data_IF_921782755297
#
_entry.id   IF_921782755297
#
_cell.length_a   1.000
_cell.length_b   1.000
_cell.length_c   1.000
_cell.angle_alpha   90.00
_cell.angle_beta   90.00
_cell.angle_gamma   90.00
#
_symmetry.space_group_name_H-M   'P 1'
#
loop_
_entity.id
_entity.type
_entity.pdbx_description
1 polymer ?
#
# COMPACT_ATOMS: atom_id res chain seq x y z
N UNK A 1 -5.41 -0.50 0.69
CA UNK A 1 -5.02 0.90 -0.39
C UNK A 1 -4.77 0.46 -1.80
N UNK A 2 -5.31 0.75 -2.70
CA UNK A 2 -4.89 -0.39 -3.87
C UNK A 2 -3.89 0.37 -4.68
N UNK A 3 -3.56 -0.57 -5.25
CA UNK A 3 -2.13 -0.35 -6.21
C UNK A 3 -2.76 0.18 -7.55
N UNK A 4 -2.29 1.19 -8.00
CA UNK A 4 -2.78 1.76 -9.72
C UNK A 4 -2.16 1.07 -10.88
N UNK A 5 -2.62 0.30 -12.05
CA UNK A 5 -1.96 0.13 -12.94
C UNK A 5 -2.06 1.01 -14.12
N UNK A 6 -1.34 1.90 -14.11
CA UNK A 6 -1.03 3.72 -15.21
C UNK A 6 -0.40 2.67 -15.92
N UNK A 7 -0.48 1.77 -16.52
CA UNK A 7 0.44 1.32 -17.62
C UNK A 7 0.54 2.28 -18.88
N UNK A 8 1.10 3.40 -18.79
CA UNK A 8 1.63 4.16 -20.24
C UNK A 8 2.44 3.16 -21.38
N UNK A 9 1.36 2.59 -22.25
CA UNK A 9 1.84 1.80 -23.13
C UNK A 9 3.06 2.00 -23.50
N UNK A 10 4.16 1.18 -22.86
CA UNK A 10 5.65 1.38 -23.72
C UNK A 10 6.06 0.23 -24.52
N UNK A 11 5.95 0.66 -26.09
CA UNK A 11 6.66 0.03 -26.96
C UNK A 11 8.02 -1.11 -26.78
N UNK A 12 7.30 -2.35 -27.32
CA UNK A 12 8.27 -3.50 -27.38
C UNK A 12 9.09 -3.54 -26.68
N UNK A 13 9.64 -5.10 -26.41
CA UNK A 13 11.52 -4.95 -25.23
C UNK A 13 12.24 -5.41 -26.55
N UNK A 14 13.45 -4.84 -26.18
CA UNK A 14 14.62 -4.55 -27.11
C UNK A 14 15.34 -5.76 -25.89
N UNK A 15 15.68 -6.49 -26.72
CA UNK A 15 16.29 -8.08 -26.49
C UNK A 15 17.89 -7.39 -26.50
N UNK A 16 18.36 -7.20 -25.10
CA UNK A 16 20.09 -7.54 -25.24
C UNK A 16 20.31 -8.69 -24.59
N UNK A 17 21.23 -8.93 -26.00
CA UNK A 17 22.19 -9.83 -25.93
C UNK A 17 23.12 -9.98 -24.42
N UNK A 18 23.44 -11.43 -24.54
CA UNK A 18 24.32 -11.76 -23.85
C UNK A 18 25.51 -11.83 -24.29
N UNK A 19 26.67 -10.84 -23.23
CA UNK A 19 28.23 -11.08 -23.85
C UNK A 19 28.71 -11.87 -22.59
N UNK A 20 29.24 -13.06 -22.96
CA UNK A 20 30.39 -14.09 -21.95
C UNK A 20 32.02 -13.34 -22.41
N UNK A 21 32.28 -13.11 -21.17
CA UNK A 21 33.91 -12.92 -21.25
C UNK A 21 34.61 -13.52 -19.82
N UNK A 22 35.05 -14.74 -20.28
CA UNK A 22 35.72 -15.72 -19.33
C UNK A 22 37.34 -14.73 -18.86
N UNK A 23 38.05 -15.47 -17.97
CA UNK A 23 39.29 -15.32 -17.84
C UNK A 23 39.55 -14.92 -16.73
N UNK A 24 40.36 -14.76 -15.37
CA UNK A 24 41.06 -16.23 -15.41
C UNK A 24 42.12 -15.76 -13.64
N UNK A 25 42.33 -16.92 -13.40
CA UNK A 25 43.27 -17.70 -11.84
C UNK A 25 44.51 -16.63 -12.23
N UNK A 26 44.78 -15.94 -10.80
CA UNK A 26 46.01 -16.17 -10.18
C UNK A 26 45.86 -16.00 -8.64
N UNK A 27 46.45 -17.46 -7.93
CA UNK A 27 47.26 -17.72 -6.95
C UNK A 27 47.90 -16.45 -6.49
N UNK A 28 47.32 -15.88 -4.67
CA UNK A 28 48.76 -15.23 -4.33
C UNK A 28 48.33 -15.96 -2.83
N UNK A 29 49.61 -16.85 -1.97
CA UNK A 29 49.74 -16.92 -0.73
C UNK A 29 50.08 -15.92 -0.51
N UNK A 30 49.20 -14.93 0.97
CA UNK A 30 49.98 -14.17 2.24
C UNK A 30 49.54 -15.03 3.45
N UNK A 31 50.45 -14.72 4.17
CA UNK A 31 50.32 -14.98 5.68
C UNK A 31 49.55 -14.67 6.41
N UNK A 32 49.15 -15.73 7.25
CA UNK A 32 48.68 -15.25 8.61
C UNK A 32 49.13 -14.92 9.74
N UNK A 33 48.34 -13.23 9.79
CA UNK A 33 48.47 -12.51 11.14
C UNK A 33 46.80 -12.87 11.69
N UNK A 34 46.90 -13.20 13.15
CA UNK A 34 45.86 -13.45 13.86
C UNK A 34 45.61 -11.73 14.34
N UNK A 35 44.74 -11.21 14.36
CA UNK A 35 44.19 -9.77 15.12
C UNK A 35 42.84 -10.46 15.60
N UNK A 36 43.29 -10.31 16.97
CA UNK A 36 42.09 -10.61 18.25
C UNK A 36 40.77 -9.35 17.77
N UNK A 37 39.99 -10.31 16.80
CA UNK A 37 38.56 -9.18 16.61
C UNK A 37 38.28 -9.21 18.05
N UNK A 38 37.95 -8.08 18.49
CA UNK A 38 36.95 -7.50 20.10
C UNK A 38 35.72 -7.38 18.65
N UNK A 39 34.83 -8.70 19.60
CA UNK A 39 33.31 -9.27 18.97
C UNK A 39 32.53 -7.75 19.52
N UNK A 40 32.29 -6.90 18.49
CA UNK A 40 31.13 -6.09 18.70
C UNK A 40 30.12 -6.66 18.43
N UNK A 41 29.16 -7.33 19.95
CA UNK A 41 27.89 -7.47 19.66
C UNK A 41 27.00 -6.54 19.18
N UNK A 42 26.28 -6.53 17.70
CA UNK A 42 25.44 -5.87 17.39
C UNK A 42 24.21 -5.52 18.58
N UNK A 43 24.23 -4.41 19.42
CA UNK A 43 22.76 -4.14 20.08
C UNK A 43 21.64 -4.34 18.86
N UNK A 44 21.30 -5.56 19.00
CA UNK A 44 19.65 -5.97 18.55
C UNK A 44 18.72 -5.24 18.55
N UNK A 45 18.38 -4.35 17.71
CA UNK A 45 17.09 -3.45 17.69
C UNK A 45 16.28 -4.74 17.62
N UNK A 46 15.60 -4.41 18.84
CA UNK A 46 14.46 -5.41 18.39
C UNK A 46 12.94 -5.22 18.02
N UNK A 47 13.31 -5.52 16.75
CA UNK A 47 11.74 -4.78 15.69
C UNK A 47 10.57 -5.85 16.15
N UNK A 48 9.53 -5.35 16.52
CA UNK A 48 8.67 -5.82 16.98
C UNK A 48 8.16 -6.99 15.19
N UNK A 49 7.88 -7.87 16.06
CA UNK A 49 7.64 -9.25 15.11
C UNK A 49 5.47 -9.06 14.77
N UNK A 50 5.15 -9.28 13.22
CA UNK A 50 3.81 -9.21 13.48
C UNK A 50 3.18 -9.84 14.62
N UNK A 51 3.76 -11.03 14.53
CA UNK A 51 3.22 -11.62 15.88
C UNK A 51 3.04 -11.11 17.46
N UNK A 52 3.75 -10.07 17.56
CA UNK A 52 4.11 -10.15 18.98
C UNK A 52 3.20 -8.38 19.21
N UNK A 53 2.53 -7.95 17.94
CA UNK A 53 1.78 -7.15 17.37
C UNK A 53 0.07 -7.54 17.63
N UNK A 54 -0.08 -8.75 17.23
CA UNK A 54 -1.45 -9.13 17.08
C UNK A 54 -2.40 -8.76 18.30
N UNK A 55 -2.07 -9.27 19.29
CA UNK A 55 -3.58 -8.93 20.52
C UNK A 55 -3.74 -7.15 20.23
N UNK A 56 -2.56 -6.69 19.89
CA UNK A 56 -2.71 -4.73 19.62
C UNK A 56 -3.22 -4.48 18.84
N UNK A 57 -3.19 -5.17 17.71
CA UNK A 57 -3.78 -5.18 16.36
C UNK A 57 -5.50 -5.26 16.31
N UNK A 58 -6.08 -6.01 17.09
CA UNK A 58 -7.77 -5.81 17.49
C UNK A 58 -8.00 -5.11 18.43
N UNK A 59 -7.20 -4.32 19.05
CA UNK A 59 -7.82 -3.59 20.04
C UNK A 59 -7.77 -2.09 19.15
N UNK A 60 -7.30 -1.94 17.98
CA UNK A 60 -6.99 -0.52 17.13
C UNK A 60 -8.73 -0.39 16.73
N UNK A 61 -8.86 0.87 17.14
CA UNK A 61 -10.47 1.20 16.39
C UNK A 61 -10.20 2.12 14.88
N UNK A 62 -10.85 1.70 14.37
CA UNK A 62 -10.83 2.83 12.98
C UNK A 62 -12.15 3.30 12.60
N UNK A 63 -11.96 4.94 12.52
CA UNK A 63 -13.44 5.91 12.32
C UNK A 63 -14.06 5.53 10.80
N UNK A 64 -15.36 5.50 11.14
CA UNK A 64 -16.06 5.10 9.63
C UNK A 64 -15.64 6.63 9.33
N UNK A 65 -15.35 7.02 8.16
CA UNK A 65 -15.45 8.08 7.15
C UNK A 65 -15.54 8.28 6.03
N UNK A 66 -15.64 9.02 5.60
CA UNK A 66 -15.52 9.53 3.85
C UNK A 66 -15.20 11.13 3.19
N UNK A 67 -13.63 10.70 2.73
CA UNK A 67 -12.76 11.33 2.66
C UNK A 67 -12.81 11.78 1.27
N UNK A 68 -12.31 13.56 0.86
CA UNK A 68 -12.27 13.93 -0.73
C UNK A 68 -10.78 14.02 -0.95
N UNK A 69 -9.78 13.80 -1.77
CA UNK A 69 -8.62 14.00 -2.16
C UNK A 69 -8.45 14.70 -3.59
N UNK A 70 -8.34 16.26 -3.65
CA UNK A 70 -7.86 16.53 -5.06
C UNK A 70 -6.45 16.15 -5.46
N UNK A 71 -6.22 15.53 -6.19
CA UNK A 71 -4.81 15.26 -7.17
C UNK A 71 -3.70 16.22 -7.90
N UNK A 72 -2.67 16.27 -7.75
CA UNK A 72 -2.11 17.15 -8.64
C UNK A 72 -0.82 16.16 -8.84
N UNK A 73 0.07 16.95 -9.75
CA UNK A 73 0.99 16.51 -10.12
C UNK A 73 2.24 17.35 -9.42
N UNK A 74 2.93 16.56 -8.41
CA UNK A 74 3.95 17.23 -7.45
C UNK A 74 5.57 16.52 -8.58
N UNK A 75 5.64 15.26 -8.68
CA UNK A 75 7.55 15.53 -9.60
C UNK A 75 6.49 14.27 -10.71
N UNK A 76 7.45 14.61 -11.81
CA UNK A 76 7.59 14.18 -12.98
C UNK A 76 9.20 13.65 -13.40
N UNK A 77 10.17 12.91 -13.48
CA UNK A 77 11.24 12.07 -13.90
C UNK A 77 11.07 11.03 -15.01
N UNK A 78 12.35 12.03 -16.12
CA UNK A 78 12.58 11.10 -17.66
C UNK A 78 11.18 11.76 -18.56
N UNK A 79 12.11 11.40 -19.68
CA UNK A 79 10.96 11.89 -20.99
C UNK A 79 9.65 12.05 -21.58
N UNK A 80 9.49 10.66 -20.69
CA UNK A 80 7.99 9.79 -21.48
C UNK A 80 7.14 10.31 -19.93
N UNK A 81 7.65 10.59 -18.60
CA UNK A 81 6.50 11.63 -17.53
C UNK A 81 5.59 12.05 -18.25
N UNK A 82 4.11 12.36 -17.60
CA UNK A 82 3.31 13.43 -17.41
C UNK A 82 3.70 15.10 -17.75
N UNK A 83 3.93 15.19 -17.93
CA UNK A 83 3.86 16.70 -17.91
C UNK A 83 3.21 17.10 -17.46
N UNK A 84 1.59 16.62 -17.16
CA UNK A 84 0.87 17.26 -15.77
C UNK A 84 -0.42 16.57 -15.59
N UNK A 85 -0.62 16.42 -14.44
CA UNK A 85 -1.92 15.43 -13.64
C UNK A 85 -2.11 16.49 -12.86
N UNK A 86 -4.07 15.71 -13.23
CA UNK A 86 -4.79 16.45 -12.18
C UNK A 86 -5.97 15.29 -11.82
N UNK A 87 -6.38 14.96 -10.68
CA UNK A 87 -7.71 14.48 -10.33
C UNK A 87 -8.11 14.55 -8.84
N UNK A 88 -9.16 13.16 -8.49
CA UNK A 88 -9.52 13.29 -7.45
C UNK A 88 -9.94 12.00 -7.08
N UNK A 89 -9.46 11.44 -5.71
CA UNK A 89 -10.24 10.63 -4.98
C UNK A 89 -11.30 10.85 -3.87
N UNK A 90 -12.01 9.67 -3.90
CA UNK A 90 -13.35 9.37 -3.48
C UNK A 90 -12.73 8.39 -2.31
N UNK A 91 -12.65 8.72 -1.19
CA UNK A 91 -12.85 7.12 -0.08
C UNK A 91 -13.76 7.34 0.74
N UNK A 92 -14.72 6.28 0.66
CA UNK A 92 -15.74 5.91 1.78
C UNK A 92 -15.02 4.59 2.67
N UNK A 93 -14.72 4.86 3.88
CA UNK A 93 -14.56 3.46 4.96
C UNK A 93 -15.56 3.36 6.13
N UNK A 94 -16.23 2.34 6.19
CA UNK A 94 -16.88 1.90 7.36
C UNK A 94 -16.94 0.21 8.16
N UNK A 95 -17.65 0.27 8.94
CA UNK A 95 -17.63 -0.62 10.10
C UNK A 95 -17.35 -0.46 11.03
N UNK A 96 -16.94 -2.00 11.43
CA UNK A 96 -16.63 -2.06 12.72
C UNK A 96 -15.97 -3.73 13.21
N UNK A 97 -15.01 -4.01 13.95
CA UNK A 97 -14.50 -5.58 14.24
C UNK A 97 -16.00 -5.98 14.15
N UNK A 98 -16.65 -6.40 14.53
CA UNK A 98 -17.87 -6.95 14.69
C UNK A 98 -18.85 -7.30 13.13
N UNK A 99 -18.59 -6.41 12.76
CA UNK A 99 -19.64 -6.82 11.61
C UNK A 99 -18.57 -6.43 10.03
N UNK A 100 -17.13 -6.25 10.14
CA UNK A 100 -16.05 -6.43 9.59
C UNK A 100 -16.25 -5.30 8.61
N UNK A 101 -15.28 -4.79 7.58
CA UNK A 101 -15.32 -3.48 7.14
C UNK A 101 -15.52 -3.57 5.70
N UNK A 102 -15.71 -2.29 5.24
CA UNK A 102 -16.32 -1.74 3.57
C UNK A 102 -15.22 -0.62 3.05
N UNK A 103 -14.67 -0.80 2.28
CA UNK A 103 -14.64 0.35 1.55
C UNK A 103 -14.85 0.30 -0.08
N UNK A 104 -15.07 1.72 0.00
CA UNK A 104 -15.36 1.98 -1.54
C UNK A 104 -14.21 2.96 -2.05
N UNK A 105 -13.57 3.01 -2.82
CA UNK A 105 -12.29 4.03 -3.47
C UNK A 105 -12.71 3.95 -4.74
N UNK A 106 -12.79 5.64 -5.41
CA UNK A 106 -13.06 5.88 -6.91
C UNK A 106 -11.75 7.09 -6.97
N UNK A 107 -10.61 6.30 -8.08
CA UNK A 107 -9.72 7.49 -8.11
C UNK A 107 -9.99 8.09 -9.56
N UNK A 108 -10.32 9.17 -10.17
CA UNK A 108 -10.38 9.70 -11.36
C UNK A 108 -9.21 11.09 -11.69
N UNK A 109 -8.37 10.76 -12.91
CA UNK A 109 -7.08 10.96 -13.01
C UNK A 109 -7.15 11.82 -14.58
N UNK A 110 -6.61 13.04 -14.94
CA UNK A 110 -6.30 13.17 -15.92
C UNK A 110 -4.86 13.59 -15.97
N UNK A 111 -4.15 12.41 -17.13
CA UNK A 111 -3.09 12.74 -17.40
C UNK A 111 -2.30 13.41 -18.62
N UNK A 112 -1.62 14.28 -19.04
CA UNK A 112 -0.95 14.81 -19.61
C UNK A 112 0.15 14.55 -20.29
N UNK A 113 0.27 13.47 -21.16
CA UNK A 113 1.40 12.81 -21.38
C UNK A 113 2.67 13.81 -22.00
N UNK A 114 3.54 13.66 -22.48
CA UNK A 114 4.32 14.74 -23.08
C UNK A 114 4.52 14.56 -24.21
N UNK A 115 4.02 13.18 -24.70
CA UNK A 115 3.60 13.29 -26.90
C UNK A 115 1.59 12.68 -26.45
N UNK A 116 1.51 12.80 -27.53
CA UNK A 116 -0.29 12.21 -27.36
C UNK A 116 -1.21 13.27 -26.75
N UNK A 117 -2.95 12.51 -26.82
CA UNK A 117 -3.67 13.00 -26.08
C UNK A 117 -3.23 13.11 -24.41
N UNK A 118 -4.22 14.00 -24.03
CA UNK A 118 -4.58 13.46 -22.61
C UNK A 118 -5.53 12.36 -22.41
N UNK A 119 -5.36 11.77 -21.44
CA UNK A 119 -5.68 10.19 -20.95
C UNK A 119 -6.62 10.72 -19.86
N UNK A 120 -7.76 9.71 -19.76
CA UNK A 120 -8.68 9.99 -18.21
C UNK A 120 -8.48 8.15 -17.60
N UNK A 121 -8.53 8.17 -16.76
CA UNK A 121 -8.39 6.84 -15.95
C UNK A 121 -9.39 6.86 -14.77
N UNK A 122 -10.27 6.44 -14.70
CA UNK A 122 -11.35 6.14 -14.00
C UNK A 122 -11.24 4.56 -13.26
N UNK A 123 -10.97 4.68 -12.02
CA UNK A 123 -10.83 3.65 -11.60
C UNK A 123 -11.43 3.94 -10.24
N UNK A 124 -12.35 2.57 -9.75
CA UNK A 124 -13.58 2.15 -8.59
C UNK A 124 -12.62 0.61 -8.05
N UNK A 125 -13.14 0.91 -7.17
CA UNK A 125 -12.52 -0.39 -5.84
C UNK A 125 -13.68 -0.48 -4.48
N UNK A 126 -14.31 -1.39 -4.81
CA UNK A 126 -14.87 -1.96 -3.74
C UNK A 126 -14.69 -2.98 -3.05
N UNK A 127 -14.60 -3.19 -1.89
CA UNK A 127 -13.83 -4.08 -0.88
C UNK A 127 -14.27 -4.76 0.28
N UNK A 128 -14.71 -5.58 0.90
CA UNK A 128 -15.32 -5.75 2.25
C UNK A 128 -14.39 -6.93 3.04
N UNK A 129 -13.23 -6.45 3.95
CA UNK A 129 -12.88 -7.36 5.04
C UNK A 129 -13.28 -8.20 6.16
N UNK A 130 -13.68 -9.10 6.33
CA UNK A 130 -14.13 -8.97 8.17
C UNK A 130 -13.38 -8.91 9.05
N UNK A 131 -14.09 -8.55 10.06
CA UNK A 131 -13.35 -7.67 11.44
C UNK A 131 -12.36 -8.55 12.08
N UNK A 132 -12.39 -9.71 11.70
CA UNK A 132 -11.87 -10.97 12.53
C UNK A 132 -10.16 -11.39 11.49
N UNK A 133 -10.40 -10.68 9.70
CA UNK A 133 -9.18 -10.53 9.23
C UNK A 133 -9.67 -12.23 8.29
N UNK A 134 -10.82 -13.23 8.64
CA UNK A 134 -10.73 -14.61 7.80
C UNK A 134 -11.33 -14.04 6.71
N UNK A 135 -11.73 -13.23 6.07
CA UNK A 135 -12.20 -13.50 4.73
C UNK A 135 -12.03 -11.73 4.14
N UNK A 136 -12.03 -11.63 2.58
CA UNK A 136 -11.65 -10.65 2.05
C UNK A 136 -12.03 -10.77 0.83
N UNK A 137 -13.61 -9.73 0.32
CA UNK A 137 -14.08 -9.36 -0.95
C UNK A 137 -14.18 -8.52 -1.29
N UNK A 138 -13.60 -8.68 -3.01
CA UNK A 138 -12.68 -7.32 -3.47
C UNK A 138 -13.38 -7.29 -4.88
N UNK A 139 -13.59 -5.92 -5.67
CA UNK A 139 -14.04 -6.33 -6.60
C UNK A 139 -12.83 -4.83 -7.60
N UNK A 140 -12.42 -4.74 -8.44
CA UNK A 140 -12.07 -3.30 -9.13
C UNK A 140 -12.11 -3.72 -10.50
N UNK A 141 -12.44 -2.00 -11.12
CA UNK A 141 -13.03 -1.47 -12.88
C UNK A 141 -11.88 -0.37 -12.18
N UNK A 142 -11.20 -0.44 -13.95
CA UNK A 142 -10.73 0.71 -14.40
C UNK A 142 -11.23 1.34 -15.39
N UNK A 143 -11.52 2.10 -16.05
CA UNK A 143 -11.65 2.42 -17.28
C UNK A 143 -10.59 3.63 -17.73
N UNK A 144 -9.89 3.51 -18.75
CA UNK A 144 -9.31 4.44 -19.62
C UNK A 144 -10.14 4.43 -20.65
N UNK A 145 -10.30 6.60 -20.84
CA UNK A 145 -10.79 7.53 -21.96
C UNK A 145 -12.66 6.79 -22.40
N UNK A 146 -12.99 6.15 -21.14
CA UNK A 146 -14.59 5.33 -21.27
C UNK A 146 -14.53 3.80 -22.03
N UNK A 147 -12.86 3.53 -21.98
CA UNK A 147 -13.20 2.24 -22.29
C UNK A 147 -12.59 1.17 -20.96
N UNK A 148 -13.14 0.06 -20.93
CA UNK A 148 -12.90 -0.99 -19.87
C UNK A 148 -11.21 -1.26 -19.84
N UNK A 149 -10.71 -0.96 -19.20
CA UNK A 149 -9.39 -1.61 -18.72
C UNK A 149 -8.69 -2.47 -18.21
N UNK A 150 -9.49 -2.56 -16.99
CA UNK A 150 -8.82 -3.37 -15.93
C UNK A 150 -10.26 -4.27 -15.43
N UNK A 151 -10.33 -5.32 -15.13
CA UNK A 151 -11.22 -5.98 -13.97
C UNK A 151 -11.00 -7.16 -13.41
N UNK A 152 -11.12 -6.50 -11.68
CA UNK A 152 -10.53 -7.92 -11.22
C UNK A 152 -11.75 -8.22 -9.62
N UNK A 153 -12.01 -9.19 -9.94
CA UNK A 153 -13.35 -9.77 -8.86
C UNK A 153 -13.39 -11.34 -8.29
N UNK A 154 -12.92 -10.80 -6.73
CA UNK A 154 -12.71 -12.69 -6.32
C UNK A 154 -13.28 -12.56 -4.75
N UNK A 155 -12.56 -13.44 -4.23
CA UNK A 155 -12.26 -13.65 -2.62
C UNK A 155 -11.31 -14.39 -1.96
N UNK A 156 -11.04 -13.84 -1.11
CA UNK A 156 -9.78 -14.53 -0.33
C UNK A 156 -10.12 -14.74 1.15
N UNK A 157 -10.26 -16.17 1.19
CA UNK A 157 -10.50 -17.01 2.63
C UNK A 157 -9.15 -17.03 3.43
N UNK A 158 -9.09 -16.87 4.27
CA UNK A 158 -7.81 -17.68 5.30
C UNK A 158 -8.31 -19.07 6.45
N UNK A 159 -7.94 -20.25 6.01
CA UNK A 159 -8.48 -21.16 6.46
C UNK A 159 -7.85 -21.40 7.55
N UNK A 160 -8.88 -21.54 8.98
CA UNK A 160 -8.18 -21.38 10.29
C UNK A 160 -6.69 -21.63 10.47
N UNK A 161 -6.13 -20.34 10.87
CA UNK A 161 -4.39 -20.61 10.78
C UNK A 161 -3.94 -21.31 9.93
N UNK A 162 -4.74 -20.87 8.83
CA UNK A 162 -3.70 -21.86 7.66
C UNK A 162 -3.33 -20.74 6.22
N UNK A 163 -2.96 -21.26 5.20
CA UNK A 163 -2.99 -20.52 4.11
C UNK A 163 -4.12 -19.67 3.44
N UNK A 164 -3.70 -18.31 2.79
CA UNK A 164 -4.91 -18.14 2.00
C UNK A 164 -5.14 -18.63 1.12
N UNK A 165 -7.01 -19.28 0.83
CA UNK A 165 -7.14 -19.09 -0.34
C UNK A 165 -8.01 -18.06 -1.62
N UNK A 166 -7.51 -18.38 -2.55
CA UNK A 166 -8.40 -17.17 -3.18
C UNK A 166 -8.53 -17.93 -4.46
N UNK A 167 -10.71 -17.31 -4.60
CA UNK A 167 -11.21 -17.26 -5.86
C UNK A 167 -11.48 -16.59 -6.33
N UNK A 168 -10.52 -16.17 -7.90
CA UNK A 168 -11.11 -15.49 -9.11
C UNK A 168 -12.45 -15.82 -9.92
N UNK A 169 -12.74 -14.46 -10.07
CA UNK A 169 -13.75 -14.61 -10.91
C UNK A 169 -13.64 -13.72 -12.46
N UNK A 170 -12.88 -12.77 -11.81
CA UNK A 170 -11.82 -11.82 -13.11
C UNK A 170 -10.71 -11.68 -12.93
N UNK A 171 -9.95 -11.49 -13.83
CA UNK A 171 -10.10 -11.48 -15.06
C UNK A 171 -10.36 -13.05 -15.67
N UNK A 172 -10.02 -13.87 -15.00
CA UNK A 172 -10.46 -15.50 -15.17
C UNK A 172 -10.82 -16.29 -14.48
N UNK A 173 -11.92 -16.88 -13.91
CA UNK A 173 -12.13 -18.41 -12.97
C UNK A 173 -10.01 -18.87 -12.67
N UNK A 174 -9.84 -18.57 -11.77
CA UNK A 174 -8.75 -19.29 -11.39
C UNK A 174 -8.95 -19.63 -9.52
N UNK A 175 -8.35 -20.59 -9.39
CA UNK A 175 -8.09 -20.61 -8.05
C UNK A 175 -6.56 -20.66 -7.13
N UNK A 176 -6.02 -19.58 -6.18
CA UNK A 176 -4.92 -19.38 -5.72
C UNK A 176 -4.58 -19.98 -4.00
N UNK A 177 -3.66 -20.49 -3.75
CA UNK A 177 -3.00 -20.43 -2.55
C UNK A 177 -1.60 -19.88 -2.00
N UNK A 178 -2.05 -18.89 -1.12
CA UNK A 178 -0.51 -18.16 -0.68
C UNK A 178 -0.32 -18.40 0.73
N UNK A 179 0.39 -18.04 1.31
CA UNK A 179 1.51 -18.67 2.47
C UNK A 179 0.33 -18.23 3.67
N UNK A 180 0.64 -18.59 4.99
CA UNK A 180 0.42 -17.86 6.11
C UNK A 180 0.06 -16.90 6.71
N UNK A 181 1.39 -15.94 6.05
CA UNK A 181 1.80 -14.66 7.13
C UNK A 181 1.48 -13.47 5.75
N UNK A 182 0.25 -14.07 4.74
CA UNK A 182 -0.47 -12.67 4.10
C UNK A 182 -1.47 -12.39 4.83
N UNK A 183 -1.64 -10.53 4.80
CA UNK A 183 -2.01 -9.58 5.57
C UNK A 183 -3.28 -9.50 4.73
N UNK A 184 -4.80 -8.39 5.01
CA UNK A 184 -5.54 -8.02 4.17
C UNK A 184 -5.50 -6.87 4.50
N UNK A 185 -5.85 -5.61 3.73
CA UNK A 185 -5.52 -4.20 3.15
C UNK A 185 -5.83 -3.26 5.15
N UNK A 186 -7.16 -3.45 5.39
CA UNK A 186 -7.76 -3.26 6.87
C UNK A 186 -6.45 -3.82 7.92
N UNK A 187 -6.38 -5.01 8.07
CA UNK A 187 -6.02 -5.53 8.93
C UNK A 187 -4.15 -5.12 9.04
N UNK A 188 -3.62 -4.76 7.42
CA UNK A 188 -2.35 -4.17 7.23
C UNK A 188 -2.23 -2.81 8.30
N UNK A 189 -3.24 -1.30 7.82
CA UNK A 189 -3.32 -0.64 8.35
C UNK A 189 -3.44 -0.48 10.08
N UNK A 190 -3.52 -1.37 10.79
CA UNK A 190 -4.33 -1.92 12.12
C UNK A 190 -2.69 -2.57 12.73
N UNK A 191 -1.75 -3.13 11.98
CA UNK A 191 -0.28 -3.24 12.10
C UNK A 191 0.13 -2.26 11.91
N UNK A 192 0.21 -1.32 11.13
CA UNK A 192 0.70 0.16 11.23
C UNK A 192 0.74 0.75 12.49
N UNK A 193 -0.36 1.04 12.49
CA UNK A 193 -0.75 1.99 13.73
C UNK A 193 -0.32 0.93 15.28
N UNK A 194 -0.40 -0.40 15.13
CA UNK A 194 0.10 -0.93 16.22
C UNK A 194 1.53 -0.63 16.14
N UNK A 195 2.52 -1.15 14.96
CA UNK A 195 4.13 -0.96 15.46
C UNK A 195 4.01 0.57 15.62
N UNK A 196 3.50 1.49 15.15
CA UNK A 196 3.70 2.88 15.23
C UNK A 196 3.22 3.71 16.96
N UNK A 197 2.15 3.00 17.35
CA UNK A 197 2.14 2.86 19.37
C UNK A 197 3.63 2.56 20.05
N UNK A 198 3.48 1.27 18.96
CA UNK A 198 4.78 0.93 20.29
C UNK A 198 6.05 1.00 20.07
N UNK A 199 5.74 2.06 18.87
CA UNK A 199 7.44 3.50 18.56
C UNK A 199 8.20 2.77 17.85
N UNK A 200 8.09 1.57 17.09
CA UNK A 200 8.15 0.55 15.99
C UNK A 200 8.64 2.04 14.63
N UNK A 201 9.70 1.93 14.29
CA UNK A 201 10.18 2.62 12.77
C UNK A 201 10.05 2.19 11.70
N UNK A 202 9.69 0.53 11.53
CA UNK A 202 9.61 -0.22 10.56
C UNK A 202 8.68 -1.21 10.89
N UNK A 203 7.79 -1.40 9.64
CA UNK A 203 6.93 -3.24 9.80
C UNK A 203 7.17 -3.39 8.42
N UNK A 204 7.57 -4.90 8.11
CA UNK A 204 8.10 -5.53 7.17
C UNK A 204 6.47 -6.39 7.26
N UNK A 205 5.37 -7.13 6.37
CA UNK A 205 4.74 -7.71 6.00
C UNK A 205 4.09 -7.93 4.65
N UNK A 206 3.63 -9.32 4.38
CA UNK A 206 2.96 -9.42 3.06
C UNK A 206 1.16 -9.28 2.89
N UNK A 207 0.98 -8.66 2.14
CA UNK A 207 -0.19 -8.06 1.48
C UNK A 207 -0.74 -8.55 0.69
N UNK A 208 -1.95 -9.16 0.82
CA UNK A 208 -3.11 -9.38 -0.69
C UNK A 208 -3.67 -8.21 -0.57
N UNK A 209 -4.48 -7.39 -1.53
CA UNK A 209 -5.01 -6.33 -1.59
C UNK A 209 -6.26 -6.37 -3.01
N UNK A 210 -5.72 -7.89 -3.33
CA UNK A 210 -6.85 -8.02 -4.66
C UNK A 210 -6.65 -7.13 -5.80
N UNK A 211 -5.65 -6.63 -5.81
CA UNK A 211 -5.40 -5.27 -6.83
C UNK A 211 -4.17 -6.08 -8.18
N UNK A 212 -4.32 -5.17 -9.11
CA UNK A 212 -3.74 -5.64 -10.30
C UNK A 212 -4.16 -6.58 -11.06
N UNK A 213 -3.78 -8.04 -11.24
CA UNK A 213 -4.31 -9.17 -11.70
C UNK A 213 -5.07 -9.79 -10.90
N UNK A 214 -4.92 -9.57 -9.47
CA UNK A 214 -5.97 -10.41 -8.35
C UNK A 214 -4.97 -11.84 -8.05
N UNK A 215 -4.08 -11.63 -8.55
CA UNK A 215 -3.09 -13.03 -7.89
C UNK A 215 -1.91 -12.80 -7.63
N UNK A 216 -1.72 -11.53 -7.09
CA UNK A 216 -0.39 -11.08 -6.77
C UNK A 216 -0.44 -10.80 -4.57
N UNK A 217 0.67 -11.06 -4.69
CA UNK A 217 1.64 -11.24 -2.89
C UNK A 217 2.01 -9.69 -3.10
N UNK A 218 2.08 -8.66 -2.35
CA UNK A 218 3.38 -7.62 -2.00
C UNK A 218 4.34 -8.10 -0.98
N UNK A 219 5.35 -8.10 -0.82
CA UNK A 219 5.92 -7.74 -0.15
C UNK A 219 6.42 -6.24 0.51
N UNK A 220 5.65 -5.65 1.39
CA UNK A 220 5.80 -4.04 1.77
C UNK A 220 6.68 -4.00 3.14
N UNK A 221 7.74 -2.80 3.22
CA UNK A 221 8.20 -2.22 4.02
C UNK A 221 7.30 -1.07 4.25
N UNK A 222 6.94 -0.86 5.30
CA UNK A 222 6.71 0.23 5.90
C UNK A 222 7.81 0.88 6.93
N UNK A 223 7.66 2.17 6.48
CA UNK A 223 8.48 3.10 7.78
C UNK A 223 7.74 4.56 8.11
N UNK A 224 7.53 4.33 9.63
CA UNK A 224 6.80 4.73 10.27
C UNK A 224 7.98 6.30 11.01
N UNK A 225 7.24 7.26 10.63
CA UNK A 225 7.94 8.70 10.65
C UNK A 225 7.83 8.99 12.62
N UNK A 226 8.07 9.50 13.27
CA UNK A 226 8.10 10.70 14.49
C UNK A 226 6.97 10.48 14.31
N UNK A 227 5.66 10.75 15.87
CA UNK A 227 4.60 11.60 16.13
C UNK A 227 4.53 12.97 15.47
N UNK A 228 3.36 12.92 14.83
CA UNK A 228 3.21 14.46 15.33
C UNK A 228 1.51 14.74 15.87
N UNK A 229 1.63 15.75 16.99
CA UNK A 229 0.34 15.82 17.67
C UNK A 229 0.34 17.84 17.79
N UNK A 230 0.62 18.47 16.50
CA UNK A 230 -0.06 19.57 16.19
C UNK A 230 -1.18 19.53 14.98
N UNK A 231 -1.72 20.27 14.67
CA UNK A 231 -2.69 20.54 14.22
C UNK A 231 -2.60 20.40 12.75
N UNK A 232 -3.34 20.03 11.86
CA UNK A 232 -3.04 19.16 10.14
C UNK A 232 -3.40 21.08 9.65
N UNK A 233 -2.40 21.03 8.52
CA UNK A 233 -2.57 22.52 7.87
C UNK A 233 -3.91 23.24 6.86
N UNK A 234 -4.52 21.43 6.38
CA UNK A 234 -5.04 21.73 5.66
C UNK A 234 -6.89 21.70 6.43
N UNK A 235 -7.71 22.38 6.36
CA UNK A 235 -8.33 22.98 6.97
C UNK A 235 -9.97 21.95 6.71
N UNK A 236 -9.86 20.69 5.62
CA UNK A 236 -10.79 19.19 5.80
C UNK A 236 -10.35 18.41 7.38
N UNK A 237 -9.04 18.55 7.72
CA UNK A 237 -8.23 18.25 8.66
C UNK A 237 -8.70 18.95 10.27
N UNK A 238 -9.24 19.98 9.65
CA UNK A 238 -9.37 20.72 11.42
C UNK A 238 -10.51 20.59 11.99
N UNK A 239 -10.81 19.34 12.52
CA UNK A 239 -11.96 19.04 12.70
C UNK A 239 -12.04 18.53 14.37
N UNK A 240 -12.54 18.58 15.56
CA UNK A 240 -12.61 18.73 16.53
C UNK A 240 -11.93 17.54 17.48
N UNK A 241 -12.45 16.28 16.39
CA UNK A 241 -12.11 14.82 16.32
C UNK A 241 -10.40 14.43 16.28
N UNK A 242 -9.57 15.30 15.46
CA UNK A 242 -8.76 15.24 14.89
C UNK A 242 -7.20 16.53 15.71
N UNK A 243 -7.63 17.41 15.85
CA UNK A 243 -7.31 18.47 16.57
C UNK A 243 -5.89 17.96 17.35
N UNK A 244 -6.72 17.35 18.18
CA UNK A 244 -5.10 16.65 19.57
C UNK A 244 -5.04 15.56 18.95
N UNK A 245 -5.37 14.87 18.18
CA UNK A 245 -5.34 13.36 17.65
C UNK A 245 -3.88 13.08 17.43
N UNK A 246 -3.22 12.13 17.36
CA UNK A 246 -1.80 11.91 17.21
C UNK A 246 -2.10 11.21 15.71
N UNK A 247 -0.94 11.23 14.86
CA UNK A 247 -0.91 11.03 13.53
C UNK A 247 0.98 10.58 13.62
N UNK A 248 1.31 9.63 12.54
CA UNK A 248 2.62 9.82 12.26
C UNK A 248 2.29 9.64 10.79
N UNK A 249 3.88 10.37 9.92
CA UNK A 249 4.29 10.21 8.37
C UNK A 249 4.78 8.67 8.54
N UNK A 250 4.28 7.85 7.51
CA UNK A 250 4.15 6.94 6.94
C UNK A 250 4.35 6.70 5.43
N UNK A 251 4.93 5.50 5.53
CA UNK A 251 5.61 5.54 4.02
C UNK A 251 5.52 3.82 3.98
N UNK A 252 4.52 3.49 2.84
CA UNK A 252 4.52 2.12 2.29
C UNK A 252 5.31 1.70 1.32
N UNK A 253 6.37 0.83 1.03
CA UNK A 253 7.16 0.54 -0.01
C UNK A 253 6.35 -0.86 -0.93
N UNK A 254 5.67 -1.05 -2.28
CA UNK A 254 5.28 -2.24 -2.75
C UNK A 254 6.28 -3.30 -3.24
N UNK A 255 6.89 -4.25 -3.19
CA UNK A 255 7.41 -5.13 -3.88
C UNK A 255 6.48 -6.58 -4.72
N UNK A 256 6.90 -6.49 -5.72
CA UNK A 256 5.77 -8.04 -6.63
C UNK A 256 6.66 -9.18 -5.91
N UNK A 257 6.38 -10.26 -4.81
CA UNK A 257 7.31 -10.66 -4.77
C UNK A 257 7.44 -12.45 -5.77
N UNK A 258 6.94 -11.78 -6.57
CA UNK A 258 7.70 -12.62 -8.01
C UNK A 258 8.56 -11.97 -8.94
N UNK A 259 9.32 -11.13 -8.85
CA UNK A 259 9.91 -10.26 -9.25
C UNK A 259 11.14 -10.31 -8.82
N UNK A 260 11.29 -10.40 -7.45
CA UNK A 260 12.38 -9.89 -6.66
C UNK A 260 13.58 -9.06 -7.27
N UNK A 261 12.74 -7.98 -7.33
CA UNK A 261 12.49 -6.72 -8.13
C UNK A 261 13.72 -5.52 -6.89
N UNK A 262 14.56 -5.25 -7.30
CA UNK A 262 15.38 -4.04 -5.88
C UNK A 262 14.67 -2.67 -6.10
N UNK A 263 13.41 -2.40 -6.53
CA UNK A 263 12.64 -1.34 -6.49
C UNK A 263 11.29 -1.33 -6.14
N UNK A 264 11.05 -0.71 -5.35
CA UNK A 264 9.17 -1.16 -5.10
C UNK A 264 8.53 -0.52 -6.63
N UNK A 265 7.37 -1.26 -6.78
CA UNK A 265 6.53 -1.21 -7.81
C UNK A 265 5.71 0.28 -7.52
N UNK A 266 5.53 0.47 -6.43
CA UNK A 266 5.04 1.50 -5.97
C UNK A 266 4.97 2.17 -4.62
N UNK A 267 4.97 3.04 -4.62
CA UNK A 267 5.25 3.90 -2.76
C UNK A 267 3.90 4.66 -2.37
N UNK A 268 3.37 4.34 -1.76
CA UNK A 268 2.59 5.76 -1.25
C UNK A 268 3.01 5.80 0.47
N UNK A 269 3.04 7.49 0.35
CA UNK A 269 2.76 8.57 1.70
C UNK A 269 1.79 8.76 2.43
N UNK A 270 1.57 8.93 3.27
CA UNK A 270 0.94 9.92 3.93
C UNK A 270 0.91 10.05 5.45
N UNK A 271 0.14 10.96 6.26
CA UNK A 271 0.13 10.92 7.60
C UNK A 271 -0.84 10.27 8.18
N UNK A 272 -0.82 9.47 9.03
CA UNK A 272 -1.57 8.34 9.42
C UNK A 272 -2.18 8.27 10.87
N UNK A 273 -3.38 8.75 10.91
CA UNK A 273 -4.03 9.39 12.62
C UNK A 273 -4.66 7.70 13.17
N UNK A 274 -4.01 7.87 14.28
CA UNK A 274 -4.17 6.45 15.57
C UNK A 274 -5.85 6.05 14.93
N UNK A 275 -6.35 6.97 14.59
CA UNK A 275 -8.25 6.24 14.05
C UNK A 275 -8.08 6.25 13.04
N UNK A 276 -6.86 5.34 11.47
CA UNK A 276 -6.85 5.02 10.76
C UNK A 276 -7.24 6.00 9.46
N UNK A 277 -7.41 7.45 9.77
CA UNK A 277 -7.94 8.74 8.93
C UNK A 277 -6.27 8.70 8.28
N UNK A 278 -6.13 9.33 7.02
CA UNK A 278 -5.12 9.77 6.52
C UNK A 278 -5.18 10.91 5.85
N UNK A 279 -3.92 11.53 5.53
CA UNK A 279 -4.22 13.11 4.98
C UNK A 279 -2.74 13.13 3.97
N UNK A 280 -2.47 14.23 3.29
CA UNK A 280 -1.20 14.51 2.58
C UNK A 280 -0.57 13.30 1.99
N UNK A 281 -1.75 12.85 1.13
CA UNK A 281 -1.17 11.68 0.53
C UNK A 281 0.08 12.27 -0.76
N UNK A 282 0.69 10.91 -1.06
CA UNK A 282 1.55 10.93 -2.10
C UNK A 282 1.82 9.81 -2.33
N UNK A 283 1.33 9.80 -3.76
CA UNK A 283 1.39 8.30 -4.84
C UNK A 283 2.62 8.47 -5.54
N UNK A 284 3.39 7.43 -5.31
CA UNK A 284 4.57 7.25 -6.20
C UNK A 284 4.46 6.33 -7.55
N UNK A 285 4.42 6.98 -8.82
CA UNK A 285 4.00 5.08 -9.70
C UNK A 285 5.87 4.73 -10.33
N UNK A 286 6.68 5.78 -9.56
CA UNK A 286 8.60 5.73 -10.51
C UNK A 286 8.66 6.91 -11.28
N UNK A 287 8.20 7.00 -12.61
CA UNK A 287 8.00 7.60 -13.72
C UNK A 287 7.76 9.17 -12.93
N UNK A 288 6.61 8.97 -12.03
CA UNK A 288 6.10 10.31 -11.47
C UNK A 288 5.16 10.23 -9.80
N UNK A 289 4.91 11.17 -9.34
CA UNK A 289 4.25 11.45 -8.12
C UNK A 289 2.96 12.64 -7.87
N UNK A 290 2.04 11.74 -7.69
CA UNK A 290 1.02 12.83 -7.48
C UNK A 290 0.92 12.96 -5.69
N UNK A 291 0.65 14.33 -6.04
CA UNK A 291 0.23 15.14 -4.11
C UNK A 291 -1.10 14.38 -4.27
N UNK A 292 -1.80 14.23 -2.78
CA UNK A 292 -3.84 13.90 -2.72
C UNK A 292 -3.95 15.37 -1.50
N UNK A 293 -3.99 16.02 -1.63
CA UNK A 293 -4.43 17.44 -0.42
C UNK A 293 -6.09 16.80 -0.22
N UNK A 294 -6.23 16.90 1.47
CA UNK A 294 -7.55 16.30 2.05
C UNK A 294 -8.77 17.88 1.23
N UNK A 295 -9.55 18.02 0.66
CA UNK A 295 -10.51 18.45 0.33
C UNK A 295 -11.71 18.44 1.23
N UNK A 296 -12.25 17.44 2.01
CA UNK A 296 -12.97 17.34 2.54
C UNK A 296 -13.06 15.81 3.34
N UNK A 297 -13.51 16.18 4.89
CA UNK A 297 -13.49 14.94 5.44
C UNK A 297 -14.76 14.93 6.38
N UNK A 298 -15.98 13.69 6.17
CA UNK A 298 -16.47 13.65 6.94
C UNK A 298 -17.23 12.70 7.60
N UNK A 299 -17.02 12.36 9.34
CA UNK A 299 -17.59 11.35 10.03
C UNK A 299 -18.87 10.62 9.78
N UNK A 300 -18.76 9.21 9.59
CA UNK A 300 -19.83 8.35 9.72
C UNK A 300 -20.47 7.41 11.08
N UNK A 301 -21.38 7.25 11.50
CA UNK A 301 -21.66 6.84 12.68
C UNK A 301 -20.44 5.21 12.39
N UNK A 302 -20.02 4.46 13.53
CA UNK A 302 -19.83 3.39 13.62
C UNK A 302 -20.75 2.30 14.23
N UNK A 303 -20.95 1.20 13.51
CA UNK A 303 -22.08 0.66 14.10
C UNK A 303 -21.75 0.36 16.12
N UNK A 304 -22.68 -0.03 16.69
CA UNK A 304 -21.66 -0.27 18.16
C UNK A 304 -22.09 -2.09 18.07
N UNK A 305 -20.58 -2.80 18.08
CA UNK A 305 -20.66 -3.96 18.22
C UNK A 305 -21.75 -4.78 19.37
N UNK A 306 -22.85 -5.43 19.06
CA UNK A 306 -23.85 -5.30 19.35
C UNK A 306 -23.61 -7.31 19.85
N UNK A 307 -22.82 -7.84 21.08
CA UNK A 307 -22.56 -9.19 20.94
C UNK A 307 -23.88 -10.11 21.33
#
# INVERSE_FOLDING_TARGET
MVKFPLEVAAGTPVRRQAGLLAAASIFGLISSSVLAAAANTPIGVLQATPASLQGVVDTIPLASHRAVYDLTLLKAVGTKSPTGARGRIAFDFSGSACDGYVQNFRQLTELQPAEGPTRISDMHSATFEDGSGKSFSFKMETMVDDEPSDQVDGRAQRLTRGPVGVDLVKPKPEQLAFGHDVLFPTEHIKYILAAAKAGENTLEVRVFDGSDTGDKIFDTTTFIGRPIDTPAPEAAAQIPMLEHMRRWPVTISYFDDARNDEAPNYTLSFDLYENGISRALRLNYGDFVLAGEMKSLKLLPTPPCTK
#
